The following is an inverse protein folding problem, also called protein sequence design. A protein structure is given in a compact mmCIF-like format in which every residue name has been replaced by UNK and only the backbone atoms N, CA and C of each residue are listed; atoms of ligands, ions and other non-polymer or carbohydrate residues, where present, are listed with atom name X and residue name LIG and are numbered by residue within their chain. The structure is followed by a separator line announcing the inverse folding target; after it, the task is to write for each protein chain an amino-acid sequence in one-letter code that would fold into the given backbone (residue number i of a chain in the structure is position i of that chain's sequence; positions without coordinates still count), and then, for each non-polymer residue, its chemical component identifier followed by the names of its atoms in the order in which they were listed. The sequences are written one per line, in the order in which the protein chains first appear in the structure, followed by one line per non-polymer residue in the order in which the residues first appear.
data_IF_917448115876
#
_entry.id   IF_917448115876
#
_cell.length_a   1.000
_cell.length_b   1.000
_cell.length_c   1.000
_cell.angle_alpha   90.00
_cell.angle_beta   90.00
_cell.angle_gamma   90.00
#
_symmetry.space_group_name_H-M   'P 1'
#
loop_
_entity.id
_entity.type
_entity.pdbx_description
1 polymer ?
#
# COMPACT_ATOMS: atom_id res chain seq x y z
N UNK A 1 -24.98 17.47 54.70
CA UNK A 1 -24.79 17.93 54.11
C UNK A 1 -25.83 17.35 52.62
N UNK A 2 -26.70 17.41 51.86
CA UNK A 2 -27.76 16.83 51.47
C UNK A 2 -27.42 16.64 50.08
N UNK A 3 -27.28 15.21 49.60
CA UNK A 3 -27.23 14.65 48.42
C UNK A 3 -28.10 14.89 47.50
N UNK A 4 -28.56 15.74 46.85
CA UNK A 4 -29.50 15.35 45.33
C UNK A 4 -29.41 14.66 44.14
N UNK A 5 -30.30 13.79 43.74
CA UNK A 5 -29.64 12.75 42.39
C UNK A 5 -31.02 13.48 42.16
N UNK A 6 -30.18 13.72 40.27
CA UNK A 6 -30.55 13.92 39.16
C UNK A 6 -31.14 12.86 37.78
N UNK A 7 -32.32 12.61 38.19
CA UNK A 7 -32.97 11.56 37.50
C UNK A 7 -33.11 12.66 35.75
N UNK A 8 -32.17 11.77 35.08
CA UNK A 8 -32.50 12.14 33.27
C UNK A 8 -32.79 10.87 32.52
N UNK A 9 -34.07 11.33 32.96
CA UNK A 9 -35.36 10.24 31.39
C UNK A 9 -34.87 10.77 30.52
N UNK A 10 -34.16 9.95 29.28
CA UNK A 10 -34.08 10.46 28.03
C UNK A 10 -35.74 10.09 27.54
N UNK A 11 -35.89 10.97 26.50
CA UNK A 11 -37.25 10.80 25.79
C UNK A 11 -36.89 9.52 24.50
N UNK A 12 -37.66 8.35 24.21
CA UNK A 12 -37.56 7.87 23.02
C UNK A 12 -38.23 8.46 22.10
N UNK A 13 -37.91 8.76 21.13
CA UNK A 13 -38.62 9.40 19.52
C UNK A 13 -38.67 8.37 18.76
N UNK A 14 -38.74 7.37 18.32
CA UNK A 14 -39.05 6.45 17.36
C UNK A 14 -39.61 7.56 15.88
N UNK A 15 -38.46 7.35 14.99
CA UNK A 15 -39.53 8.01 13.66
C UNK A 15 -39.18 7.06 12.67
N UNK A 16 -40.47 6.33 12.43
CA UNK A 16 -40.79 5.35 11.48
C UNK A 16 -40.52 6.19 10.01
N UNK A 17 -39.92 6.53 9.40
CA UNK A 17 -39.81 6.50 7.94
C UNK A 17 -40.14 5.11 7.10
N UNK A 18 -41.01 5.48 6.32
CA UNK A 18 -41.36 4.55 5.70
C UNK A 18 -40.54 4.50 4.37
N UNK A 19 -39.96 3.32 3.83
CA UNK A 19 -39.29 2.94 2.84
C UNK A 19 -40.42 2.73 1.38
N UNK A 20 -40.86 3.63 0.63
CA UNK A 20 -41.61 3.36 -0.56
C UNK A 20 -40.89 2.03 -1.80
N UNK A 21 -40.87 1.12 -1.50
CA UNK A 21 -41.05 0.14 -2.76
C UNK A 21 -40.87 0.46 -4.45
N UNK A 22 -39.61 1.12 -4.69
CA UNK A 22 -40.02 1.48 -6.14
C UNK A 22 -39.22 -0.16 -6.70
N UNK A 23 -40.70 -0.39 -7.96
CA UNK A 23 -40.00 -1.90 -8.31
C UNK A 23 -38.87 -1.25 -9.76
N UNK A 24 -37.89 -2.11 -9.21
CA UNK A 24 -37.01 -2.41 -9.91
C UNK A 24 -37.38 -2.84 -11.46
N UNK A 25 -37.19 -2.41 -12.73
CA UNK A 25 -37.75 -3.37 -14.03
C UNK A 25 -36.77 -4.55 -14.09
N UNK A 26 -36.68 -5.52 -13.99
CA UNK A 26 -35.99 -6.44 -14.88
C UNK A 26 -35.12 -6.09 -16.41
N UNK A 27 -34.27 -6.47 -15.85
CA UNK A 27 -33.68 -6.17 -17.47
C UNK A 27 -33.47 -7.50 -18.19
N UNK A 28 -33.09 -7.41 -19.71
CA UNK A 28 -33.80 -8.41 -20.50
C UNK A 28 -32.33 -9.23 -20.23
N UNK A 29 -32.75 -10.53 -20.42
CA UNK A 29 -31.48 -11.51 -20.16
C UNK A 29 -30.67 -11.47 -21.54
N UNK A 30 -29.43 -11.32 -21.54
CA UNK A 30 -28.57 -11.78 -22.82
C UNK A 30 -28.53 -12.64 -23.15
N UNK A 31 -28.61 -12.65 -24.66
CA UNK A 31 -29.19 -13.17 -25.47
C UNK A 31 -27.71 -14.31 -26.16
N UNK A 32 -27.44 -15.66 -25.51
CA UNK A 32 -26.26 -16.24 -26.20
C UNK A 32 -26.11 -16.44 -27.46
N UNK A 33 -25.13 -16.30 -27.91
CA UNK A 33 -24.28 -16.60 -29.06
C UNK A 33 -24.26 -18.20 -28.90
N UNK A 34 -24.81 -19.02 -30.08
CA UNK A 34 -24.53 -20.09 -30.38
C UNK A 34 -22.95 -20.35 -30.63
N UNK A 35 -22.58 -21.94 -30.15
CA UNK A 35 -21.62 -22.52 -30.55
C UNK A 35 -21.21 -22.49 -31.58
N UNK A 36 -19.94 -22.90 -32.52
CA UNK A 36 -19.32 -23.36 -33.79
C UNK A 36 -17.99 -23.78 -33.39
N UNK A 37 -18.00 -25.65 -33.38
CA UNK A 37 -16.68 -26.13 -33.21
C UNK A 37 -15.96 -26.16 -34.26
N UNK A 38 -14.90 -26.45 -34.20
CA UNK A 38 -13.66 -26.89 -35.35
C UNK A 38 -12.28 -26.81 -34.92
N UNK A 39 -12.28 -28.32 -34.13
CA UNK A 39 -10.57 -28.59 -34.13
C UNK A 39 -10.38 -29.75 -36.39
N UNK A 40 -9.67 -29.81 -36.22
CA UNK A 40 -8.07 -30.24 -35.82
C UNK A 40 -6.61 -29.86 -36.96
N UNK A 41 -5.34 -29.42 -36.06
CA UNK A 41 -4.42 -30.59 -36.79
C UNK A 41 -3.16 -30.33 -36.23
N UNK A 42 -2.48 -31.39 -35.81
CA UNK A 42 -1.14 -31.76 -35.38
C UNK A 42 -0.55 -30.78 -36.38
N UNK A 43 0.88 -30.12 -35.62
CA UNK A 43 2.63 -30.84 -35.98
C UNK A 43 3.22 -30.91 -35.24
N UNK A 44 4.05 -32.02 -34.77
CA UNK A 44 5.58 -31.87 -34.06
C UNK A 44 6.24 -31.25 -34.82
N UNK A 45 6.91 -30.29 -34.39
CA UNK A 45 9.08 -30.05 -34.64
C UNK A 45 9.98 -29.50 -33.49
N UNK A 46 11.17 -30.37 -33.63
CA UNK A 46 11.76 -30.76 -32.28
C UNK A 46 13.19 -29.75 -32.78
N UNK A 47 13.94 -29.46 -31.98
CA UNK A 47 15.18 -29.04 -31.45
C UNK A 47 15.61 -27.57 -31.92
N UNK A 48 16.58 -26.91 -31.46
CA UNK A 48 18.29 -27.30 -31.28
C UNK A 48 18.66 -26.27 -30.20
N UNK A 49 20.03 -27.07 -29.63
CA UNK A 49 20.73 -26.05 -28.89
C UNK A 49 20.88 -24.91 -28.77
N UNK A 50 21.64 -24.35 -27.53
CA UNK A 50 22.74 -23.52 -27.09
C UNK A 50 23.68 -22.29 -27.96
N UNK A 51 24.37 -21.30 -27.28
CA UNK A 51 25.15 -20.53 -27.70
C UNK A 51 25.62 -19.98 -26.41
N UNK A 52 26.72 -20.24 -26.32
CA UNK A 52 27.21 -18.89 -24.88
C UNK A 52 27.88 -18.30 -25.54
N UNK A 53 28.34 -17.14 -25.37
CA UNK A 53 29.65 -16.63 -24.61
C UNK A 53 29.70 -14.97 -24.07
N UNK A 54 30.23 -14.24 -23.02
CA UNK A 54 31.28 -14.13 -22.59
C UNK A 54 32.19 -13.13 -23.64
N UNK A 55 32.51 -12.45 -23.40
CA UNK A 55 33.56 -10.64 -23.06
C UNK A 55 33.28 -9.61 -23.01
N UNK A 56 33.80 -9.44 -21.68
CA UNK A 56 34.95 -8.98 -20.94
C UNK A 56 35.63 -7.68 -22.41
N UNK A 57 35.35 -5.97 -21.60
CA UNK A 57 37.07 -5.72 -21.48
C UNK A 57 36.35 -4.26 -20.86
N UNK A 58 37.34 -4.10 -19.72
CA UNK A 58 37.72 -2.93 -18.80
C UNK A 58 38.99 -2.49 -19.58
N UNK A 59 39.06 -1.09 -19.63
CA UNK A 59 40.32 -0.16 -19.78
C UNK A 59 40.38 0.51 -18.29
N UNK A 60 41.29 0.20 -17.93
CA UNK A 60 42.02 0.90 -16.61
C UNK A 60 43.13 2.08 -16.77
N UNK A 61 43.45 2.58 -16.12
CA UNK A 61 44.56 3.90 -16.58
C UNK A 61 44.21 5.20 -16.79
N UNK A 62 44.03 6.24 -15.70
CA UNK A 62 45.20 7.53 -14.87
C UNK A 62 46.36 7.60 -15.25
N UNK A 63 45.73 8.87 -15.01
CA UNK A 63 46.66 10.09 -15.23
C UNK A 63 45.75 11.21 -15.19
N UNK A 64 46.20 12.32 -14.46
CA UNK A 64 47.70 12.79 -13.78
C UNK A 64 47.68 14.15 -12.61
N UNK A 65 47.58 14.34 -11.57
CA UNK A 65 47.34 15.69 -10.86
C UNK A 65 48.31 16.83 -11.72
N UNK A 66 47.48 17.57 -12.30
CA UNK A 66 48.17 19.43 -11.98
C UNK A 66 47.24 20.38 -11.35
N UNK A 67 48.10 20.64 -10.77
CA UNK A 67 47.92 21.74 -9.51
C UNK A 67 47.97 23.54 -10.20
N UNK A 68 47.29 24.08 -10.81
CA UNK A 68 46.88 25.61 -10.41
C UNK A 68 45.86 26.52 -10.22
N UNK A 69 46.44 27.09 -9.01
CA UNK A 69 45.11 27.98 -8.47
C UNK A 69 45.44 29.74 -9.62
N UNK A 70 44.24 29.79 -10.09
CA UNK A 70 44.46 31.41 -8.89
C UNK A 70 42.99 31.63 -8.93
N UNK A 71 42.30 32.29 -8.12
CA UNK A 71 41.22 33.07 -7.43
C UNK A 71 39.49 33.46 -8.48
N UNK A 72 38.79 33.53 -7.42
CA UNK A 72 37.56 34.19 -8.11
C UNK A 72 36.81 34.30 -9.21
N UNK A 73 36.16 33.82 -9.72
CA UNK A 73 34.58 33.60 -10.51
C UNK A 73 33.73 33.22 -9.21
N UNK A 74 32.69 33.79 -8.93
CA UNK A 74 31.19 33.56 -8.57
C UNK A 74 30.75 32.44 -7.88
N UNK A 75 30.31 32.89 -6.58
CA UNK A 75 29.15 32.48 -5.40
C UNK A 75 27.99 32.86 -6.56
N UNK A 76 27.49 31.85 -6.96
CA UNK A 76 26.39 31.80 -7.83
C UNK A 76 25.85 30.51 -6.62
N UNK A 77 24.94 30.48 -6.43
CA UNK A 77 23.55 29.07 -5.99
C UNK A 77 24.71 27.87 -5.61
N UNK A 78 24.24 28.20 -4.08
CA UNK A 78 24.54 26.89 -3.21
C UNK A 78 23.13 27.04 -2.46
N UNK A 79 21.78 27.00 -3.06
CA UNK A 79 20.92 26.89 -2.51
C UNK A 79 20.23 26.24 -3.43
N UNK A 80 20.23 24.47 -3.66
CA UNK A 80 20.05 23.49 -4.40
C UNK A 80 20.24 22.34 -3.88
N UNK A 81 19.56 21.69 -3.38
CA UNK A 81 19.79 19.72 -3.02
C UNK A 81 19.22 19.79 -1.21
N UNK A 82 18.54 20.41 -0.66
CA UNK A 82 17.66 20.13 0.05
C UNK A 82 16.72 19.02 -0.31
N UNK A 83 17.20 18.07 -1.25
CA UNK A 83 16.38 17.45 -1.86
C UNK A 83 15.35 16.63 -1.01
N UNK A 84 13.80 17.03 -0.74
CA UNK A 84 13.03 16.76 -0.30
C UNK A 84 12.70 15.23 -0.53
N UNK A 85 13.26 14.32 0.08
CA UNK A 85 13.20 12.70 0.23
C UNK A 85 11.76 12.64 0.55
N UNK A 86 10.46 12.95 0.43
CA UNK A 86 9.19 12.73 0.74
C UNK A 86 8.85 12.90 -0.53
N UNK A 87 9.66 12.56 -1.60
CA UNK A 87 8.71 12.72 -3.15
C UNK A 87 9.20 11.51 -4.00
N UNK A 88 8.89 10.73 -4.32
CA UNK A 88 9.39 9.86 -5.47
C UNK A 88 8.66 9.54 -6.84
N UNK A 89 9.27 9.71 -7.81
CA UNK A 89 8.89 9.84 -9.10
C UNK A 89 8.72 8.38 -9.40
N UNK A 90 7.34 8.14 -10.23
CA UNK A 90 6.66 6.49 -10.29
C UNK A 90 6.85 6.24 -11.84
N UNK A 91 6.92 7.39 -12.48
CA UNK A 91 6.89 7.09 -14.21
C UNK A 91 5.56 8.53 -14.75
N UNK A 92 5.54 7.92 -16.02
CA UNK A 92 4.56 8.32 -16.68
C UNK A 92 2.89 8.07 -16.93
N UNK A 93 2.03 8.73 -16.58
CA UNK A 93 0.81 7.99 -16.51
C UNK A 93 0.37 7.81 -18.14
N UNK A 94 -0.69 7.17 -18.35
CA UNK A 94 -1.58 6.58 -20.15
C UNK A 94 -1.52 7.92 -20.35
N UNK A 95 -1.49 9.45 -19.77
CA UNK A 95 -2.01 10.45 -20.18
C UNK A 95 -0.85 11.25 -20.86
N UNK A 96 -0.05 10.93 -20.35
CA UNK A 96 2.30 11.31 -20.82
C UNK A 96 2.37 12.05 -19.60
N UNK A 97 1.81 12.04 -18.48
CA UNK A 97 1.64 13.26 -17.22
C UNK A 97 2.71 12.47 -16.39
N UNK A 98 3.61 13.00 -15.68
CA UNK A 98 4.31 12.30 -14.29
C UNK A 98 3.62 12.23 -13.27
N UNK A 99 3.69 10.71 -12.61
CA UNK A 99 3.31 10.14 -11.48
C UNK A 99 4.37 10.68 -10.48
N UNK A 100 3.90 11.46 -9.32
CA UNK A 100 5.12 11.63 -8.10
C UNK A 100 4.28 10.99 -7.11
N UNK A 101 4.87 9.86 -6.33
CA UNK A 101 4.44 9.71 -4.88
C UNK A 101 4.55 10.77 -3.78
N UNK A 102 4.17 11.06 -2.69
CA UNK A 102 4.10 11.30 -1.73
C UNK A 102 4.15 10.70 -0.26
N UNK A 103 5.69 9.99 0.20
CA UNK A 103 6.19 9.14 1.16
C UNK A 103 5.71 9.63 2.23
N UNK A 104 5.91 10.41 2.61
CA UNK A 104 5.64 11.10 4.19
C UNK A 104 4.04 10.75 4.18
N UNK A 105 2.92 11.06 3.10
CA UNK A 105 1.53 11.01 3.56
C UNK A 105 1.13 9.48 3.27
N UNK A 106 2.00 8.36 3.06
CA UNK A 106 1.46 7.04 3.17
C UNK A 106 1.21 7.00 4.58
N UNK A 107 -0.01 6.88 5.13
CA UNK A 107 -0.53 5.96 6.60
C UNK A 107 -1.10 4.78 6.19
N UNK A 108 -1.46 4.22 7.11
CA UNK A 108 -2.00 2.69 7.73
C UNK A 108 -3.22 3.34 8.72
N UNK A 109 -4.58 3.31 8.02
CA UNK A 109 -5.80 3.40 8.65
C UNK A 109 -5.89 2.22 9.43
N UNK A 110 -5.86 2.19 10.62
CA UNK A 110 -5.81 1.24 12.17
C UNK A 110 -7.46 0.98 12.22
N UNK A 111 -8.44 1.00 11.39
CA UNK A 111 -9.67 0.32 11.35
C UNK A 111 -9.65 -1.32 10.85
N UNK A 112 -8.39 -1.60 10.24
CA UNK A 112 -8.11 -3.21 10.35
C UNK A 112 -7.79 -3.93 10.74
N UNK A 113 -7.29 -3.71 12.30
CA UNK A 113 -7.62 -4.13 13.21
C UNK A 113 -8.75 -5.79 13.48
N UNK A 114 -8.42 -6.63 13.04
CA UNK A 114 -9.40 -7.84 13.09
C UNK A 114 -9.86 -8.03 11.46
N UNK A 115 -9.48 -7.27 10.65
CA UNK A 115 -9.80 -7.28 9.00
C UNK A 115 -8.61 -8.23 8.45
N UNK A 116 -8.75 -8.81 7.05
CA UNK A 116 -7.93 -9.41 6.22
C UNK A 116 -6.87 -8.64 5.96
N UNK A 117 -6.93 -7.15 5.65
CA UNK A 117 -5.87 -6.38 5.17
C UNK A 117 -6.02 -5.15 5.63
N UNK A 118 -4.40 -4.94 5.66
CA UNK A 118 -4.66 -3.15 5.98
C UNK A 118 -4.93 -2.26 5.06
N UNK A 119 -5.96 -1.15 5.15
CA UNK A 119 -5.71 -0.41 4.07
C UNK A 119 -4.77 1.28 4.56
N UNK A 120 -4.35 1.37 3.54
CA UNK A 120 -2.92 2.84 2.91
C UNK A 120 -3.69 4.10 2.61
N UNK A 121 -3.71 4.59 3.56
CA UNK A 121 -3.94 6.32 2.80
C UNK A 121 -2.97 7.05 2.58
N UNK A 122 -2.68 7.60 1.56
CA UNK A 122 -1.52 8.30 0.54
C UNK A 122 -2.02 9.13 -0.22
N UNK A 123 -1.08 10.15 -0.74
CA UNK A 123 -1.20 11.35 -1.28
C UNK A 123 -0.32 11.09 -2.49
N UNK A 124 -0.72 11.59 -3.70
CA UNK A 124 0.18 11.23 -5.24
C UNK A 124 -0.08 12.61 -5.98
N UNK A 125 0.55 12.56 -7.02
CA UNK A 125 0.25 13.57 -7.75
C UNK A 125 0.57 13.27 -9.42
N UNK A 126 0.01 13.58 -10.11
CA UNK A 126 -0.28 13.10 -11.74
C UNK A 126 -0.26 14.75 -11.95
N UNK A 127 0.79 15.42 -12.62
CA UNK A 127 1.23 16.25 -13.69
C UNK A 127 1.52 17.41 -12.47
N UNK A 128 0.57 18.42 -12.60
CA UNK A 128 0.34 19.43 -11.41
C UNK A 128 -0.61 19.19 -9.88
N UNK A 129 -1.75 18.22 -9.98
CA UNK A 129 -2.32 18.00 -9.56
C UNK A 129 -2.34 16.93 -8.55
N UNK A 130 -2.35 17.58 -7.28
CA UNK A 130 -2.61 16.42 -5.98
C UNK A 130 -3.60 15.66 -5.49
N UNK A 131 -3.80 14.94 -5.74
CA UNK A 131 -4.60 13.79 -5.11
C UNK A 131 -4.55 12.40 -4.22
N UNK A 132 -5.53 12.65 -3.56
CA UNK A 132 -5.42 11.75 -1.97
C UNK A 132 -6.07 10.59 -2.99
N UNK A 133 -5.71 9.18 -2.15
CA UNK A 133 -5.97 7.85 -2.54
C UNK A 133 -6.28 6.60 -1.38
N UNK A 134 -7.06 5.55 -1.29
CA UNK A 134 -6.80 4.81 -0.34
C UNK A 134 -6.62 3.79 -1.00
N UNK A 135 -5.71 2.20 -0.54
CA UNK A 135 -5.66 1.05 -1.06
C UNK A 135 -5.96 0.37 0.02
N UNK A 136 -6.31 -1.03 -0.47
CA UNK A 136 -5.95 -2.32 1.00
C UNK A 136 -5.40 -3.28 0.30
N UNK A 137 -4.15 -2.80 -1.22
CA UNK A 137 -3.28 -3.26 -1.43
C UNK A 137 -4.15 -4.93 -2.33
N UNK A 138 -5.19 -4.65 -3.00
CA UNK A 138 -5.63 -5.75 -3.72
C UNK A 138 -5.91 -5.19 -5.26
N UNK A 139 -4.74 -4.65 -5.56
CA UNK A 139 -4.53 -4.29 -6.89
C UNK A 139 -5.60 -2.81 -7.03
N UNK A 140 -6.52 -2.88 -6.71
CA UNK A 140 -7.22 -1.75 -6.65
C UNK A 140 -6.52 -0.19 -6.00
N UNK A 141 -7.46 0.69 -6.42
CA UNK A 141 -7.25 1.92 -5.17
C UNK A 141 -8.28 2.97 -5.91
N UNK A 142 -8.62 3.74 -4.46
CA UNK A 142 -9.98 4.77 -4.83
C UNK A 142 -9.40 6.12 -4.31
N UNK A 143 -9.70 7.10 -5.24
CA UNK A 143 -9.43 8.66 -4.88
C UNK A 143 -10.86 8.71 -3.80
N UNK A 144 -9.75 9.88 -2.90
CA UNK A 144 -10.88 10.44 -2.02
C UNK A 144 -10.58 12.33 -2.29
N UNK A 145 -12.02 12.93 -1.87
CA UNK A 145 -12.13 14.41 -1.59
C UNK A 145 -12.40 15.13 -0.57
N UNK A 146 -12.25 15.68 0.27
CA UNK A 146 -12.08 16.06 1.32
C UNK A 146 -12.79 14.96 2.38
N UNK A 147 -11.37 13.77 2.48
CA UNK A 147 -12.21 12.92 3.50
C UNK A 147 -12.78 11.86 3.14
N UNK A 148 -13.68 12.46 1.72
CA UNK A 148 -14.81 11.44 1.13
C UNK A 148 -14.47 10.63 0.19
N UNK A 149 -14.90 9.40 -0.14
CA UNK A 149 -14.73 8.38 -0.94
C UNK A 149 -15.61 9.34 -2.35
N UNK A 150 -14.47 9.70 -3.17
CA UNK A 150 -15.01 10.35 -4.43
C UNK A 150 -15.64 9.69 -5.73
N UNK A 151 -14.95 8.73 -5.64
CA UNK A 151 -15.10 7.40 -7.16
C UNK A 151 -14.88 6.17 -6.25
N UNK A 152 -16.11 5.06 -7.18
CA UNK A 152 -15.54 3.58 -7.28
C UNK A 152 -14.13 3.13 -6.60
N UNK A 153 -13.83 2.28 -6.41
CA UNK A 153 -12.59 1.70 -6.45
C UNK A 153 -12.02 1.03 -8.04
N UNK A 154 -10.48 1.92 -8.55
CA UNK A 154 -10.50 1.48 -10.08
C UNK A 154 -9.06 0.73 -10.10
N UNK A 155 -8.93 0.04 -10.90
CA UNK A 155 -7.39 -0.71 -11.19
C UNK A 155 -5.93 0.67 -11.76
N UNK A 156 -5.09 0.51 -11.74
CA UNK A 156 -3.89 1.39 -12.62
C UNK A 156 -3.94 0.95 -13.72
N UNK A 157 -4.06 2.40 -14.28
CA UNK A 157 -4.13 2.73 -16.00
C UNK A 157 -2.84 2.80 -15.91
N UNK A 158 -2.02 2.89 -15.82
CA UNK A 158 -0.49 2.80 -16.65
C UNK A 158 0.50 1.92 -15.58
N UNK A 159 1.65 1.48 -15.72
CA UNK A 159 2.38 1.01 -15.25
C UNK A 159 3.19 1.91 -13.99
N UNK A 160 2.96 3.19 -14.27
CA UNK A 160 3.98 4.24 -13.69
C UNK A 160 2.71 4.35 -12.45
N UNK A 161 1.43 4.28 -12.36
CA UNK A 161 0.09 3.87 -11.90
C UNK A 161 0.60 2.49 -10.77
N UNK A 162 0.67 1.42 -11.48
CA UNK A 162 1.01 0.22 -10.83
C UNK A 162 2.23 0.43 -10.01
N UNK A 163 3.40 0.76 -10.31
CA UNK A 163 4.38 0.78 -9.63
C UNK A 163 3.78 1.38 -8.39
N UNK A 164 3.31 2.42 -8.30
CA UNK A 164 2.61 3.34 -7.56
C UNK A 164 2.03 2.73 -6.52
N UNK A 165 0.94 1.81 -6.68
CA UNK A 165 0.64 1.01 -5.77
C UNK A 165 1.41 -0.01 -5.16
N UNK A 166 2.44 -0.90 -5.56
CA UNK A 166 3.22 -1.33 -5.42
C UNK A 166 4.28 -0.76 -3.99
N UNK A 167 4.65 0.44 -4.55
CA UNK A 167 5.24 1.38 -3.35
C UNK A 167 4.83 1.35 -2.26
N UNK A 168 3.17 1.85 -2.14
CA UNK A 168 2.66 1.97 -0.94
C UNK A 168 2.30 0.66 -0.14
N UNK A 169 1.69 -0.58 -0.92
CA UNK A 169 1.61 -2.01 -0.61
C UNK A 169 2.66 -2.12 0.07
N UNK A 170 4.11 -1.89 -0.49
CA UNK A 170 5.70 -2.25 0.26
C UNK A 170 6.44 -0.93 1.16
N UNK A 171 5.57 -0.36 1.73
CA UNK A 171 6.36 1.42 1.78
C UNK A 171 6.67 0.66 3.46
N UNK A 172 5.81 0.69 4.53
CA UNK A 172 5.99 -0.08 5.70
C UNK A 172 6.33 -1.16 5.95
N UNK A 173 5.89 -2.46 5.03
CA UNK A 173 6.66 -3.93 4.92
C UNK A 173 7.87 -4.11 5.36
N UNK A 174 7.48 -4.58 6.56
CA UNK A 174 9.15 -5.36 7.24
C UNK A 174 9.10 -6.93 7.17
N UNK A 175 10.17 -7.57 7.34
CA UNK A 175 10.57 -8.95 7.44
C UNK A 175 10.89 -9.09 8.75
N UNK A 176 10.19 -10.08 9.71
CA UNK A 176 10.73 -10.41 10.70
C UNK A 176 10.81 -12.12 11.29
N UNK A 177 11.77 -12.31 12.09
CA UNK A 177 11.78 -13.82 12.31
C UNK A 177 11.29 -13.98 13.76
N UNK A 178 10.15 -14.36 14.21
CA UNK A 178 9.30 -14.69 15.40
C UNK A 178 10.14 -15.38 16.56
N UNK A 179 10.62 -15.14 17.66
CA UNK A 179 11.75 -15.43 18.08
C UNK A 179 11.66 -16.09 19.84
N UNK A 180 10.60 -15.69 20.53
CA UNK A 180 10.11 -16.11 21.87
C UNK A 180 9.00 -16.29 21.54
N UNK A 181 8.98 -17.84 21.53
CA UNK A 181 7.31 -18.73 21.57
C UNK A 181 7.17 -19.08 22.84
N UNK A 182 5.81 -19.60 23.59
CA UNK A 182 4.82 -19.22 22.32
C UNK A 182 4.40 -17.29 22.32
N UNK A 183 4.39 -17.36 21.05
CA UNK A 183 4.32 -15.57 20.38
C UNK A 183 2.51 -15.33 19.96
N UNK A 184 2.42 -14.52 21.41
CA UNK A 184 0.98 -13.99 20.96
C UNK A 184 0.39 -12.78 20.39
N UNK A 185 -0.58 -12.69 19.14
CA UNK A 185 -0.60 -11.83 18.62
C UNK A 185 -2.13 -11.15 19.20
N UNK A 186 -1.96 -9.90 18.97
CA UNK A 186 -3.77 -9.00 20.04
C UNK A 186 -4.12 -8.01 19.45
N UNK A 187 -5.65 -8.13 19.39
CA UNK A 187 -6.53 -6.53 19.24
C UNK A 187 -5.61 -5.42 19.27
N UNK A 188 -5.35 -5.56 20.61
CA UNK A 188 -4.65 -4.39 21.59
C UNK A 188 -3.26 -4.98 22.30
N UNK A 189 -2.42 -4.40 22.55
CA UNK A 189 -1.17 -4.26 23.89
C UNK A 189 -1.82 -5.01 24.94
N UNK A 190 -2.91 -4.57 25.50
CA UNK A 190 -3.85 -5.45 26.68
C UNK A 190 -4.81 -6.10 26.55
N UNK A 191 -5.18 -6.25 24.58
CA UNK A 191 -6.37 -6.86 24.42
C UNK A 191 -6.41 -8.12 24.29
N UNK A 192 -7.47 -8.63 23.50
CA UNK A 192 -7.74 -10.61 23.92
C UNK A 192 -6.37 -11.29 22.10
N UNK A 193 -6.02 -12.06 23.08
CA UNK A 193 -5.45 -13.00 21.86
C UNK A 193 -5.84 -13.19 20.73
N UNK A 194 -5.50 -12.64 19.66
CA UNK A 194 -5.95 -13.45 18.07
C UNK A 194 -5.71 -14.65 18.20
N UNK A 195 -4.02 -14.86 18.08
CA UNK A 195 -3.81 -16.34 17.77
C UNK A 195 -2.14 -16.56 18.49
N UNK A 196 -1.99 -17.48 18.52
CA UNK A 196 -0.50 -17.70 18.90
C UNK A 196 0.28 -18.60 18.18
N UNK A 197 1.43 -18.50 17.63
CA UNK A 197 2.53 -18.41 17.27
C UNK A 197 3.19 -19.34 17.66
N UNK A 198 3.14 -20.53 17.66
CA UNK A 198 3.81 -21.95 18.03
C UNK A 198 5.22 -22.27 17.86
N UNK A 199 5.15 -21.89 16.61
CA UNK A 199 7.01 -22.10 15.60
C UNK A 199 7.52 -21.11 15.77
N UNK A 200 9.16 -21.18 15.43
CA UNK A 200 9.69 -19.93 15.10
C UNK A 200 9.15 -19.63 13.37
N UNK A 201 9.38 -18.40 12.73
CA UNK A 201 8.66 -18.21 11.77
C UNK A 201 8.87 -16.93 11.22
N UNK A 202 9.40 -16.78 9.81
CA UNK A 202 9.16 -15.42 8.88
C UNK A 202 7.97 -14.99 9.02
N UNK A 203 7.32 -13.57 9.55
CA UNK A 203 6.68 -12.68 9.69
C UNK A 203 6.62 -11.72 9.15
N UNK A 204 5.66 -11.20 8.66
CA UNK A 204 5.59 -9.32 7.81
C UNK A 204 4.85 -8.64 8.91
N UNK A 205 5.53 -7.63 9.03
CA UNK A 205 4.94 -6.52 9.53
C UNK A 205 4.86 -5.10 9.07
N UNK A 206 3.46 -4.12 9.19
CA UNK A 206 2.99 -3.08 8.44
C UNK A 206 3.59 -2.18 9.18
N UNK A 207 4.32 -2.05 9.97
CA UNK A 207 4.59 -0.69 11.01
C UNK A 207 4.52 -1.27 12.55
N UNK A 208 4.77 0.00 12.93
CA UNK A 208 4.55 0.36 14.36
C UNK A 208 3.20 1.10 14.96
N UNK A 209 2.43 0.31 15.82
CA UNK A 209 1.51 1.10 16.56
C UNK A 209 1.79 2.24 17.24
N UNK A 210 0.97 3.64 16.81
CA UNK A 210 1.18 4.98 17.06
C UNK A 210 1.14 5.30 18.26
N UNK A 211 0.41 4.48 19.23
CA UNK A 211 0.12 5.09 20.72
C UNK A 211 1.19 3.56 21.48
N UNK A 212 1.41 2.58 20.77
CA UNK A 212 2.08 1.88 22.00
C UNK A 212 3.67 1.38 21.18
N UNK A 213 4.52 2.17 21.37
CA UNK A 213 6.17 1.43 21.24
C UNK A 213 6.03 0.23 21.47
N UNK A 214 6.91 -0.33 20.18
CA UNK A 214 7.68 -1.84 20.43
C UNK A 214 6.18 -2.94 20.17
N UNK A 215 4.95 -2.33 19.76
CA UNK A 215 3.89 -3.00 19.00
C UNK A 215 4.19 -2.94 17.52
N UNK A 216 3.86 -3.90 16.64
CA UNK A 216 3.97 -3.97 15.49
C UNK A 216 2.35 -4.47 14.75
N UNK A 217 2.16 -3.81 13.50
CA UNK A 217 1.03 -4.50 12.87
C UNK A 217 1.51 -5.82 12.22
N UNK A 218 0.56 -6.83 12.01
CA UNK A 218 1.27 -7.84 11.71
C UNK A 218 -0.14 -9.03 11.12
N UNK A 219 -0.14 -9.57 10.06
CA UNK A 219 -1.09 -10.23 9.49
C UNK A 219 -1.05 -12.30 9.42
N UNK A 220 -0.26 -12.47 10.75
CA UNK A 220 0.34 -13.92 10.70
C UNK A 220 -0.85 -14.66 11.27
N UNK A 221 -2.16 -14.21 11.78
CA UNK A 221 -3.22 -15.17 12.25
C UNK A 221 -3.94 -15.18 11.34
N UNK A 222 -3.81 -14.58 9.63
CA UNK A 222 -4.76 -14.59 9.01
C UNK A 222 -5.61 -13.37 8.70
N UNK A 223 -5.14 -12.57 9.93
CA UNK A 223 -6.02 -11.57 10.23
C UNK A 223 -4.93 -10.08 10.99
N UNK A 224 -5.05 -8.74 10.51
CA UNK A 224 -3.87 -7.93 11.17
C UNK A 224 -4.67 -7.71 12.41
N UNK A 225 -3.20 -7.97 13.66
CA UNK A 225 -3.07 -8.21 15.18
C UNK A 225 -1.49 -7.16 15.01
N UNK A 226 -1.79 -7.48 16.36
CA UNK A 226 -1.02 -6.36 17.14
C UNK A 226 0.64 -7.57 17.67
N UNK A 227 1.64 -7.71 17.31
CA UNK A 227 2.69 -8.51 18.16
C UNK A 227 3.65 -7.69 18.69
N UNK A 228 3.90 -8.00 19.91
CA UNK A 228 5.18 -7.18 20.64
C UNK A 228 6.57 -7.22 20.24
N UNK A 229 7.74 -6.16 19.64
CA UNK A 229 9.02 -6.12 19.64
C UNK A 229 9.80 -7.41 20.42
N UNK A 230 9.35 -7.48 21.68
CA UNK A 230 9.99 -8.67 22.34
C UNK A 230 9.54 -10.29 21.76
N UNK A 231 8.69 -10.27 21.18
CA UNK A 231 8.64 -11.41 20.17
C UNK A 231 9.28 -11.49 19.27
N UNK A 232 10.23 -10.99 18.52
CA UNK A 232 10.31 -10.59 16.82
C UNK A 232 11.71 -9.94 16.95
N UNK A 233 12.54 -10.48 15.69
CA UNK A 233 13.93 -10.47 15.81
C UNK A 233 13.91 -9.63 13.83
#
# INVERSE_FOLDING_TARGET
MKLQAISLTAFLSLLVHGCSYSKIATPPAPSTPVASSSQPTDKSEKSVASTKSEDSTQPTASYKTEESSPSQVKQRVSEEQNVDRTQEVMGNASTGEKVTLMLDSIDITLRSIGFERPTYSFSYQIGAEKVNAVTSCNGEFQTTKDGTFYDNPVKPASAATQKMLDRVCTYRVKAFQVVNLPASVKTEPQGKTLCTVQNAQSITTFGQHQDYAGWFYTNVCGKIGLINRAQIQ
#
